data_IF_274111884040
#
_entry.id   IF_274111884040
#
_cell.length_a   1.000
_cell.length_b   1.000
_cell.length_c   1.000
_cell.angle_alpha   90.00
_cell.angle_beta   90.00
_cell.angle_gamma   90.00
#
_symmetry.space_group_name_H-M   'P 1'
#
loop_
_entity.id
_entity.type
_entity.pdbx_description
1 polymer ?
#
# COMPACT_ATOMS: atom_id res chain seq x y z
N UNK A 1 21.06 29.18 65.30
CA UNK A 1 21.51 29.88 64.13
C UNK A 1 22.57 29.19 63.65
N UNK A 2 22.38 28.54 62.37
CA UNK A 2 22.76 28.27 60.95
C UNK A 2 22.40 27.50 60.50
N UNK A 3 21.84 27.91 58.89
CA UNK A 3 21.17 26.59 58.26
C UNK A 3 21.89 26.15 57.47
N UNK A 4 21.72 24.58 57.19
CA UNK A 4 22.01 24.09 56.15
C UNK A 4 20.95 24.07 55.05
N UNK A 5 21.53 25.11 54.06
CA UNK A 5 20.84 25.11 52.69
C UNK A 5 21.14 23.77 51.74
N UNK A 6 20.14 22.61 51.30
CA UNK A 6 20.09 21.85 50.78
C UNK A 6 20.06 22.69 49.25
N UNK A 7 20.91 22.36 48.11
CA UNK A 7 20.35 23.07 47.10
C UNK A 7 19.88 21.36 46.60
N UNK A 8 18.54 21.87 45.84
CA UNK A 8 18.14 21.12 45.14
C UNK A 8 18.65 21.37 43.51
N UNK A 9 18.84 20.55 42.40
CA UNK A 9 18.99 20.59 41.23
C UNK A 9 17.95 19.77 40.58
N UNK A 10 17.20 21.16 40.15
CA UNK A 10 15.96 21.10 38.96
C UNK A 10 16.53 20.73 38.10
N UNK A 11 16.98 19.39 37.45
CA UNK A 11 17.16 18.54 36.41
C UNK A 11 16.00 18.86 35.27
N UNK A 12 15.81 19.54 34.31
CA UNK A 12 14.64 20.07 33.44
C UNK A 12 15.12 18.64 32.42
N UNK A 13 14.14 17.20 32.60
CA UNK A 13 14.23 16.47 31.38
C UNK A 13 13.60 16.58 30.42
N UNK A 14 14.17 17.74 29.78
CA UNK A 14 13.84 17.82 27.84
C UNK A 14 13.64 15.80 27.47
N UNK A 15 12.52 16.01 27.24
CA UNK A 15 12.33 14.37 26.85
C UNK A 15 11.94 14.72 25.12
N UNK A 16 13.32 14.44 24.76
CA UNK A 16 13.34 14.89 22.89
C UNK A 16 12.36 13.44 22.62
N UNK A 17 11.01 13.95 22.04
CA UNK A 17 10.64 12.98 21.66
C UNK A 17 11.48 12.97 19.94
N UNK A 18 11.96 11.88 19.71
CA UNK A 18 12.00 11.13 18.50
C UNK A 18 10.92 10.87 18.11
N UNK A 19 10.63 11.55 16.60
CA UNK A 19 9.45 11.52 15.99
C UNK A 19 10.48 10.58 14.92
N UNK A 20 10.07 8.95 15.21
CA UNK A 20 10.77 7.67 14.72
C UNK A 20 9.27 8.06 13.32
N UNK A 21 9.47 8.41 12.05
CA UNK A 21 8.40 8.33 11.63
C UNK A 21 8.74 7.09 10.78
N UNK A 22 7.48 6.16 11.67
CA UNK A 22 6.87 5.08 11.11
C UNK A 22 5.96 5.31 9.49
N UNK A 23 6.51 4.98 8.44
CA UNK A 23 6.19 4.87 7.71
C UNK A 23 6.43 3.60 7.14
N UNK A 24 5.74 3.14 7.04
CA UNK A 24 5.57 1.43 6.31
C UNK A 24 4.26 1.74 4.85
N UNK A 25 4.38 1.76 4.01
CA UNK A 25 3.16 2.18 3.15
C UNK A 25 3.93 3.05 1.93
N UNK A 26 3.05 3.37 0.75
CA UNK A 26 3.81 4.65 0.13
C UNK A 26 3.58 5.78 1.19
N UNK A 27 4.02 6.92 1.01
CA UNK A 27 4.26 8.24 1.71
C UNK A 27 2.76 8.67 1.61
N UNK A 28 2.47 9.55 2.94
CA UNK A 28 0.76 9.80 2.81
C UNK A 28 0.49 10.59 0.86
N UNK A 29 1.57 11.18 0.31
CA UNK A 29 1.44 11.09 -1.11
C UNK A 29 1.18 10.06 -1.74
N UNK A 30 2.24 9.16 -1.67
CA UNK A 30 1.85 8.13 -2.91
C UNK A 30 0.24 7.44 -2.70
N UNK A 31 -0.11 7.19 -0.97
CA UNK A 31 -1.36 6.96 -1.14
C UNK A 31 -2.64 7.93 -1.42
N UNK A 32 -2.51 8.60 -1.88
CA UNK A 32 -3.13 9.78 -2.18
C UNK A 32 -3.28 10.13 -3.69
N UNK A 33 -2.31 9.98 -4.04
CA UNK A 33 -1.92 9.61 -5.48
C UNK A 33 -2.78 8.67 -6.49
N UNK A 34 -2.44 7.41 -5.63
CA UNK A 34 -2.77 5.98 -5.97
C UNK A 34 -4.27 6.27 -5.69
N UNK A 35 -4.97 6.41 -4.50
CA UNK A 35 -6.40 6.55 -4.49
C UNK A 35 -7.38 7.93 -5.51
N UNK A 36 -6.35 8.81 -5.83
CA UNK A 36 -7.07 9.95 -6.45
C UNK A 36 -6.90 9.59 -7.93
N UNK A 37 -5.78 8.89 -8.43
CA UNK A 37 -5.94 8.16 -9.62
C UNK A 37 -7.19 7.40 -9.87
N UNK A 38 -7.47 6.47 -8.56
CA UNK A 38 -8.33 5.34 -8.70
C UNK A 38 -9.83 6.08 -8.94
N UNK A 39 -10.20 7.20 -8.47
CA UNK A 39 -11.37 7.48 -8.60
C UNK A 39 -11.57 8.34 -9.78
N UNK A 40 -10.44 8.26 -10.34
CA UNK A 40 -10.75 9.19 -11.96
C UNK A 40 -11.20 8.04 -13.31
N UNK A 41 -11.23 6.40 -11.99
CA UNK A 41 -11.87 5.36 -13.50
C UNK A 41 -12.72 4.75 -12.47
N UNK A 42 -13.67 4.94 -11.65
CA UNK A 42 -14.77 4.50 -11.09
C UNK A 42 -15.32 4.98 -11.86
N UNK A 43 -16.50 3.83 -12.34
CA UNK A 43 -17.77 3.69 -12.64
C UNK A 43 -18.84 4.85 -11.79
N UNK A 44 -19.85 4.88 -12.31
CA UNK A 44 -20.82 6.09 -11.64
C UNK A 44 -21.38 5.44 -10.63
N UNK A 45 -21.36 4.00 -10.41
CA UNK A 45 -21.79 3.14 -9.47
C UNK A 45 -21.23 2.94 -8.35
N UNK A 46 -19.73 2.91 -8.60
CA UNK A 46 -18.94 2.65 -7.93
C UNK A 46 -18.63 3.91 -6.82
N UNK A 47 -18.38 4.87 -7.73
CA UNK A 47 -17.88 6.62 -7.09
C UNK A 47 -19.19 6.66 -6.19
N UNK A 48 -20.32 6.42 -6.42
CA UNK A 48 -21.54 6.27 -5.56
C UNK A 48 -21.69 5.39 -4.48
N UNK A 49 -21.06 3.96 -4.45
CA UNK A 49 -21.03 3.24 -3.23
C UNK A 49 -19.82 3.71 -2.71
N UNK A 50 -18.54 4.07 -3.04
CA UNK A 50 -17.77 4.57 -2.39
C UNK A 50 -17.98 5.91 -1.51
N UNK A 51 -18.79 6.74 -2.41
CA UNK A 51 -19.15 8.07 -1.24
C UNK A 51 -19.99 7.61 -0.27
N UNK A 52 -20.85 6.47 -0.49
CA UNK A 52 -21.76 6.44 0.64
C UNK A 52 -20.99 5.66 1.63
N UNK A 53 -20.02 4.92 1.17
CA UNK A 53 -19.29 4.23 2.60
C UNK A 53 -18.45 5.37 3.39
N UNK A 54 -17.67 6.55 2.86
CA UNK A 54 -16.94 7.55 3.05
C UNK A 54 -17.18 8.08 4.49
N UNK A 55 -16.51 8.15 4.96
CA UNK A 55 -16.63 9.00 6.78
C UNK A 55 -17.10 10.65 6.02
N UNK A 56 -17.77 11.15 6.53
CA UNK A 56 -17.97 12.69 6.38
C UNK A 56 -16.80 13.65 6.45
N UNK A 57 -15.95 13.23 6.89
CA UNK A 57 -14.74 13.72 7.31
C UNK A 57 -13.67 13.81 5.72
N UNK A 58 -14.20 13.30 4.50
CA UNK A 58 -13.85 12.90 4.02
C UNK A 58 -14.13 13.84 2.85
N UNK A 59 -15.55 14.52 3.27
CA UNK A 59 -15.83 14.98 2.21
C UNK A 59 -16.22 14.48 0.61
N UNK A 60 -16.14 12.96 0.84
CA UNK A 60 -16.30 12.38 -0.52
C UNK A 60 -15.32 12.03 -1.45
N UNK A 61 -13.81 12.36 -0.39
CA UNK A 61 -12.74 12.31 -1.35
C UNK A 61 -12.30 11.21 -0.82
N UNK A 62 -12.28 9.31 -1.25
CA UNK A 62 -11.68 8.50 -0.82
C UNK A 62 -10.30 9.12 -0.86
N UNK A 63 -9.61 9.80 -1.33
CA UNK A 63 -7.92 10.14 -1.48
C UNK A 63 -7.15 10.45 0.15
N UNK A 64 -8.13 11.31 0.65
CA UNK A 64 -7.76 12.24 2.29
C UNK A 64 -8.37 10.99 2.78
N UNK A 65 -8.70 9.79 2.92
CA UNK A 65 -8.63 8.48 3.86
C UNK A 65 -7.65 7.50 3.61
N UNK A 66 -7.04 7.53 2.49
CA UNK A 66 -6.27 6.33 1.96
C UNK A 66 -4.88 6.26 2.85
N UNK A 67 -4.71 7.49 3.53
CA UNK A 67 -3.14 6.81 4.57
C UNK A 67 -4.15 6.24 5.70
N UNK A 68 -5.23 6.22 6.21
CA UNK A 68 -5.58 5.98 7.49
C UNK A 68 -4.95 4.75 7.93
N UNK A 69 -4.60 3.83 7.33
CA UNK A 69 -4.24 2.33 7.68
C UNK A 69 -2.75 2.81 8.27
N UNK A 70 -2.67 3.57 7.66
CA UNK A 70 -0.58 3.93 8.57
C UNK A 70 -0.94 4.62 9.79
N UNK A 71 -1.72 5.30 9.99
CA UNK A 71 -2.23 6.09 11.06
C UNK A 71 -2.86 5.14 11.99
N UNK A 72 -3.54 4.53 12.22
CA UNK A 72 -4.18 3.05 13.06
C UNK A 72 -3.55 1.92 13.65
N UNK A 73 -2.79 1.62 12.06
CA UNK A 73 -1.83 0.34 13.10
C UNK A 73 -0.61 0.67 14.24
N UNK A 74 -0.25 1.50 14.47
CA UNK A 74 0.49 1.98 16.17
C UNK A 74 -0.72 1.97 17.21
N UNK A 75 -1.82 2.22 17.20
CA UNK A 75 -2.88 2.35 18.55
C UNK A 75 -2.54 0.62 18.72
N UNK A 76 -2.75 0.46 19.98
CA UNK A 76 -2.85 -0.60 20.86
C UNK A 76 -3.82 -1.46 20.18
N UNK A 77 -5.03 -1.11 20.07
CA UNK A 77 -6.31 -2.07 19.41
C UNK A 77 -6.32 -2.47 18.06
N UNK A 78 -5.01 -1.95 17.40
CA UNK A 78 -5.09 -1.53 15.58
C UNK A 78 -3.30 -3.07 15.16
N UNK A 79 -2.61 -2.95 16.14
CA UNK A 79 -1.37 -3.70 16.41
C UNK A 79 -1.76 -4.59 15.09
N UNK A 80 -2.47 -5.33 14.84
CA UNK A 80 -2.86 -6.60 14.30
C UNK A 80 -2.48 -6.41 12.86
N UNK A 81 -2.86 -4.99 12.85
CA UNK A 81 -3.10 -4.31 11.08
C UNK A 81 -1.64 -4.15 10.50
N UNK A 82 -0.49 -3.85 11.62
CA UNK A 82 0.83 -3.48 11.07
C UNK A 82 1.40 -4.11 10.04
N UNK A 83 0.85 -6.07 10.06
CA UNK A 83 2.19 -6.85 9.47
C UNK A 83 0.96 -7.03 8.08
N UNK A 84 -0.40 -6.16 7.60
CA UNK A 84 -1.10 -6.49 6.53
C UNK A 84 -0.38 -5.66 5.84
N UNK A 85 0.40 -4.38 5.81
CA UNK A 85 0.75 -4.08 4.96
C UNK A 85 1.78 -4.15 4.17
N UNK A 86 2.73 -5.29 4.56
CA UNK A 86 3.66 -5.81 3.70
C UNK A 86 3.52 -7.38 3.23
N UNK A 87 4.64 -7.90 2.59
CA UNK A 87 4.88 -9.99 2.45
C UNK A 87 6.33 -9.73 2.27
N UNK A 88 6.72 -10.47 3.41
CA UNK A 88 8.16 -10.82 3.71
C UNK A 88 8.90 -11.94 2.62
N UNK A 89 9.63 -11.84 2.09
CA UNK A 89 10.23 -13.03 0.76
C UNK A 89 11.47 -12.99 1.03
N UNK A 90 12.04 -14.04 0.84
CA UNK A 90 12.71 -15.32 1.07
C UNK A 90 14.29 -14.12 0.41
N UNK A 91 15.25 -13.88 0.88
CA UNK A 91 16.50 -12.78 0.35
C UNK A 91 16.70 -13.56 -0.76
N UNK A 92 17.42 -12.88 -2.01
CA UNK A 92 17.70 -13.24 -3.10
C UNK A 92 17.08 -13.57 -3.95
N UNK A 93 15.82 -14.25 -3.55
CA UNK A 93 14.80 -15.21 -4.43
C UNK A 93 13.87 -14.95 -5.44
N UNK A 94 13.79 -13.31 -4.97
CA UNK A 94 13.32 -12.07 -6.40
C UNK A 94 11.91 -12.99 -6.61
N UNK A 95 10.92 -13.72 -5.78
CA UNK A 95 10.28 -14.06 -6.84
C UNK A 95 9.01 -14.15 -5.40
N UNK A 96 7.60 -14.28 -5.28
CA UNK A 96 6.90 -14.33 -4.08
C UNK A 96 5.72 -15.56 -4.61
N UNK A 97 5.58 -16.11 -3.13
CA UNK A 97 4.39 -17.24 -3.43
C UNK A 97 3.59 -17.49 -2.28
N UNK A 98 2.44 -17.18 -2.58
CA UNK A 98 1.35 -16.84 -0.98
C UNK A 98 1.63 -17.97 0.22
N UNK A 99 1.76 -18.97 -0.50
CA UNK A 99 1.45 -19.96 0.49
C UNK A 99 2.81 -19.84 1.29
N UNK A 100 3.94 -19.71 0.81
CA UNK A 100 5.12 -19.81 1.38
C UNK A 100 5.28 -18.35 2.06
N UNK A 101 5.12 -17.34 1.76
CA UNK A 101 5.30 -16.22 2.02
C UNK A 101 4.25 -14.94 2.85
N UNK A 102 2.97 -15.48 2.53
CA UNK A 102 2.22 -14.39 2.86
C UNK A 102 1.44 -15.50 4.53
N UNK A 103 2.19 -14.60 5.44
CA UNK A 103 2.39 -14.83 6.41
C UNK A 103 2.62 -14.19 7.68
N UNK A 104 2.14 -13.43 8.92
CA UNK A 104 3.24 -12.78 9.81
C UNK A 104 4.22 -13.55 10.68
N UNK A 105 4.83 -12.68 11.22
CA UNK A 105 5.94 -13.05 11.87
C UNK A 105 5.96 -14.46 13.13
N UNK A 106 4.92 -14.54 13.18
CA UNK A 106 4.39 -15.38 14.50
C UNK A 106 4.11 -17.14 13.43
N UNK A 107 3.92 -16.63 11.82
CA UNK A 107 3.69 -17.85 11.02
C UNK A 107 1.87 -17.69 10.83
N UNK A 108 1.42 -17.52 11.17
CA UNK A 108 -0.39 -16.55 11.16
C UNK A 108 -0.69 -16.80 9.28
N UNK A 109 -1.00 -17.57 8.90
CA UNK A 109 -1.42 -17.57 7.73
C UNK A 109 -1.98 -16.52 7.09
N UNK A 110 -2.66 -16.15 5.83
CA UNK A 110 -2.97 -15.20 5.19
C UNK A 110 -2.58 -13.57 6.12
N UNK A 111 -2.16 -13.11 7.21
CA UNK A 111 -1.61 -11.88 7.92
C UNK A 111 -0.48 -11.08 7.09
N UNK A 112 -0.47 -10.63 5.72
CA UNK A 112 -0.02 -10.15 4.78
C UNK A 112 -0.87 -9.33 3.98
N UNK A 113 0.23 -8.06 2.98
CA UNK A 113 -0.95 -7.09 2.05
C UNK A 113 -1.60 -8.39 1.48
N UNK A 114 -1.09 -9.31 0.26
CA UNK A 114 -2.28 -9.65 -0.56
C UNK A 114 -3.25 -10.34 0.51
N UNK A 115 -2.71 -11.24 1.41
CA UNK A 115 -4.04 -11.61 2.48
C UNK A 115 -4.80 -10.64 2.30
N UNK A 116 -4.59 -9.47 3.07
CA UNK A 116 -5.54 -8.50 3.60
C UNK A 116 -6.58 -7.82 2.33
N UNK A 117 -5.73 -7.70 0.86
CA UNK A 117 -6.21 -7.70 0.01
C UNK A 117 -7.88 -8.53 -0.54
N UNK A 118 -7.61 -9.49 -0.63
CA UNK A 118 -8.34 -11.15 -0.48
C UNK A 118 -9.57 -10.28 0.50
N UNK A 119 -9.10 -10.74 2.10
CA UNK A 119 -9.93 -10.14 3.03
C UNK A 119 -11.13 -9.13 2.83
N UNK A 120 -10.37 -8.22 2.92
CA UNK A 120 -11.25 -6.80 2.67
C UNK A 120 -12.03 -6.60 1.25
N UNK A 121 -11.61 -7.35 -0.08
CA UNK A 121 -12.65 -7.20 -1.14
C UNK A 121 -13.27 -8.36 -0.83
N UNK A 122 -13.53 -9.39 0.00
CA UNK A 122 -14.46 -10.31 0.29
C UNK A 122 -15.50 -9.64 1.29
N UNK A 123 -15.12 -9.14 2.42
CA UNK A 123 -15.75 -8.30 3.39
C UNK A 123 -16.95 -7.02 2.36
N UNK A 124 -16.36 -6.36 1.24
CA UNK A 124 -16.79 -5.32 0.80
C UNK A 124 -18.13 -6.27 -0.40
N UNK A 125 -17.93 -7.33 -1.02
CA UNK A 125 -18.78 -7.74 -2.26
C UNK A 125 -19.88 -8.87 -0.49
N UNK A 126 -19.54 -8.77 0.46
CA UNK A 126 -20.15 -10.45 1.07
C UNK A 126 -21.54 -9.08 1.81
N UNK A 127 -20.59 -8.10 2.12
CA UNK A 127 -21.63 -6.47 3.13
C UNK A 127 -22.31 -5.81 2.46
N UNK A 128 -21.49 -5.18 0.93
CA UNK A 128 -22.59 -4.57 0.22
C UNK A 128 -24.23 -5.25 -0.49
N UNK A 129 -23.54 -6.24 -1.04
CA UNK A 129 -24.48 -6.96 -1.43
C UNK A 129 -25.63 -7.91 -0.96
N UNK A 130 -25.61 -8.34 0.87
CA UNK A 130 -26.04 -8.87 1.05
C UNK A 130 -27.37 -8.10 2.12
N UNK A 131 -28.37 -7.94 1.88
CA UNK A 131 -29.52 -7.93 2.68
C UNK A 131 -30.12 -8.23 3.90
N UNK A 132 -28.84 -9.51 4.48
CA UNK A 132 -28.98 -9.76 5.50
C UNK A 132 -27.41 -11.08 5.95
N UNK A 133 -26.82 -10.53 6.57
CA UNK A 133 -25.41 -10.95 6.47
C UNK A 133 -25.52 -11.45 7.96
N UNK A 134 -25.15 -12.51 8.74
CA UNK A 134 -24.96 -12.80 10.18
C UNK A 134 -23.68 -12.06 10.62
N UNK A 135 -22.90 -11.37 9.69
CA UNK A 135 -21.86 -10.70 10.42
C UNK A 135 -21.85 -9.23 9.76
N UNK A 136 -22.18 -8.24 11.01
CA UNK A 136 -21.91 -6.90 10.44
C UNK A 136 -20.15 -6.85 10.38
N UNK A 137 -19.80 -6.79 9.03
CA UNK A 137 -18.21 -5.97 8.44
C UNK A 137 -18.84 -4.33 8.57
N UNK A 138 -17.12 -4.05 9.10
CA UNK A 138 -17.66 -1.75 8.87
C UNK A 138 -16.84 -1.72 7.93
N UNK A 139 -17.75 -1.66 6.85
CA UNK A 139 -17.73 -1.62 5.45
C UNK A 139 -16.57 -0.35 4.76
N UNK A 140 -16.55 1.15 5.92
CA UNK A 140 -16.07 1.79 5.61
C UNK A 140 -14.35 1.72 5.61
N UNK A 141 -14.15 0.90 7.25
CA UNK A 141 -12.96 0.31 7.16
C UNK A 141 -12.67 -0.32 6.19
N UNK A 142 -13.14 -1.47 5.35
CA UNK A 142 -13.18 -2.52 4.78
C UNK A 142 -12.44 -2.06 3.43
N UNK A 143 -13.23 -0.65 2.99
CA UNK A 143 -12.83 0.39 2.04
C UNK A 143 -11.68 1.23 2.23
N UNK A 144 -11.54 1.19 3.19
CA UNK A 144 -10.03 2.34 3.78
C UNK A 144 -9.22 1.68 3.57
N UNK A 145 -8.86 0.16 4.56
CA UNK A 145 -7.90 -0.66 4.14
C UNK A 145 -7.75 -0.93 2.82
N UNK A 146 -8.76 -1.66 2.13
CA UNK A 146 -8.41 -2.31 0.66
C UNK A 146 -7.63 -1.39 -0.15
N UNK A 147 -8.18 0.19 -0.46
CA UNK A 147 -7.77 1.19 -1.08
C UNK A 147 -6.42 1.29 -0.82
N UNK A 148 -5.91 1.58 0.66
CA UNK A 148 -4.28 1.80 1.25
C UNK A 148 -3.42 0.31 0.80
N UNK A 149 -3.93 -0.90 1.05
CA UNK A 149 -3.56 -2.12 0.70
C UNK A 149 -3.34 -2.07 -0.41
N UNK A 150 -3.97 -2.32 -1.61
CA UNK A 150 -3.83 -2.13 -3.11
C UNK A 150 -2.62 -0.79 -3.95
N UNK A 151 -2.57 0.18 -2.80
CA UNK A 151 -1.30 1.16 -2.58
C UNK A 151 0.23 0.17 -2.29
N UNK A 152 -0.42 -0.24 -1.45
CA UNK A 152 0.99 -1.06 -0.56
C UNK A 152 1.63 -2.40 -1.03
N UNK A 153 0.98 -3.17 -1.86
CA UNK A 153 1.21 -4.01 -2.43
C UNK A 153 1.79 -3.83 -3.93
N UNK A 154 2.08 -2.60 -4.28
CA UNK A 154 2.46 -2.04 -5.27
C UNK A 154 3.72 -1.05 -5.10
N UNK A 155 3.65 -0.71 -3.98
CA UNK A 155 5.00 -0.61 -3.42
C UNK A 155 6.19 -1.35 -3.74
N UNK A 156 7.18 -1.05 -4.43
CA UNK A 156 8.27 -2.64 -4.75
C UNK A 156 8.74 -3.09 -3.30
N UNK A 157 9.46 -2.03 -2.09
CA UNK A 157 9.76 -2.64 -1.39
C UNK A 157 8.83 -2.82 -0.04
N UNK A 158 7.81 -2.67 -0.74
CA UNK A 158 6.58 -3.34 0.66
C UNK A 158 6.43 -5.24 0.30
N UNK A 159 6.75 -5.62 -0.92
CA UNK A 159 7.42 -7.06 -1.28
C UNK A 159 8.62 -7.38 -1.39
N UNK A 160 9.26 -7.48 -0.54
CA UNK A 160 10.77 -7.77 -0.63
C UNK A 160 11.83 -8.67 0.87
N UNK A 161 12.91 -8.32 0.76
CA UNK A 161 13.42 -9.12 1.52
C UNK A 161 13.23 -9.16 3.03
N UNK A 162 12.95 -10.25 4.15
CA UNK A 162 12.84 -10.19 5.16
C UNK A 162 13.90 -9.65 6.28
N UNK A 163 15.20 -9.97 5.39
CA UNK A 163 16.37 -9.86 6.51
C UNK A 163 16.61 -8.24 6.36
N UNK A 164 16.08 -7.54 5.54
CA UNK A 164 16.61 -6.08 5.84
C UNK A 164 15.14 -4.94 5.84
N UNK A 165 14.25 -5.91 6.57
CA UNK A 165 12.84 -5.15 6.91
C UNK A 165 12.22 -4.52 5.49
N UNK A 166 12.75 -4.97 4.31
CA UNK A 166 12.26 -4.46 3.11
C UNK A 166 12.55 -3.35 2.80
N UNK A 167 13.94 -3.38 2.94
CA UNK A 167 15.17 -1.74 2.92
C UNK A 167 15.05 -1.04 4.27
N UNK A 168 14.52 -1.36 5.21
CA UNK A 168 14.33 -0.23 6.08
C UNK A 168 15.44 -0.21 7.15
N UNK A 169 16.00 -1.55 6.99
CA UNK A 169 17.76 -1.37 7.62
C UNK A 169 18.71 -1.07 7.02
N UNK A 170 18.30 -0.92 5.61
CA UNK A 170 19.52 -0.30 4.42
C UNK A 170 19.44 1.13 4.33
N UNK A 171 20.04 1.70 5.43
CA UNK A 171 20.99 2.67 6.10
C UNK A 171 21.71 3.73 4.30
N UNK A 172 21.16 4.61 3.80
CA UNK A 172 21.45 5.12 3.17
C UNK A 172 21.25 6.72 3.03
N UNK A 173 22.09 7.75 2.13
CA UNK A 173 21.49 8.81 2.21
C UNK A 173 20.81 9.64 0.47
N UNK A 174 19.72 9.65 0.72
CA UNK A 174 19.09 10.54 0.07
C UNK A 174 20.18 12.22 -0.38
N UNK A 175 20.42 12.16 -1.71
CA UNK A 175 21.08 13.73 -1.63
C UNK A 175 22.54 13.66 -0.54
N UNK A 176 21.79 14.78 0.10
CA UNK A 176 22.05 15.38 1.59
C UNK A 176 21.57 14.76 2.88
N UNK A 177 20.44 14.43 2.94
CA UNK A 177 19.77 13.67 4.03
C UNK A 177 20.48 11.97 4.20
N UNK A 178 20.39 12.20 5.77
CA UNK A 178 20.43 10.68 6.07
C UNK A 178 18.84 9.57 6.52
N UNK A 179 18.83 8.48 5.54
CA UNK A 179 17.78 8.03 5.56
C UNK A 179 17.43 6.13 5.58
N UNK A 180 16.85 5.58 5.01
CA UNK A 180 17.08 4.27 4.96
C UNK A 180 16.20 3.71 3.30
N UNK A 181 16.61 2.59 2.56
CA UNK A 181 16.12 2.66 1.54
C UNK A 181 14.68 2.46 1.38
N UNK A 182 13.52 1.58 2.20
CA UNK A 182 12.49 1.94 1.98
C UNK A 182 11.86 3.21 1.65
N UNK A 183 12.55 4.28 2.64
CA UNK A 183 11.69 5.80 2.80
C UNK A 183 11.91 6.18 1.76
N UNK A 184 13.42 5.60 1.03
CA UNK A 184 13.41 6.78 -0.28
C UNK A 184 12.39 6.15 -1.47
N UNK A 185 11.75 4.95 -1.65
CA UNK A 185 10.48 4.69 -2.17
C UNK A 185 9.20 4.99 -1.80
N UNK A 186 9.05 4.77 -0.63
CA UNK A 186 7.98 5.86 0.09
C UNK A 186 7.73 6.82 -0.31
N UNK A 187 8.55 7.64 -0.09
CA UNK A 187 8.36 9.01 -0.22
C UNK A 187 9.64 10.20 -0.67
N UNK A 188 10.84 9.72 -0.74
CA UNK A 188 11.83 10.82 -0.88
C UNK A 188 12.13 11.01 -2.89
N UNK A 189 11.42 9.85 -3.57
CA UNK A 189 11.30 9.88 -5.10
C UNK A 189 10.53 10.67 -5.53
N UNK A 190 9.08 10.45 -5.24
CA UNK A 190 7.33 11.36 -4.95
C UNK A 190 7.60 12.86 -4.85
N UNK A 191 8.17 13.22 -3.38
CA UNK A 191 8.83 14.57 -3.08
C UNK A 191 9.72 14.90 -4.20
N UNK A 192 10.93 14.32 -4.44
CA UNK A 192 12.01 14.95 -5.47
C UNK A 192 11.58 15.55 -6.60
N UNK A 193 10.13 14.43 -7.17
CA UNK A 193 10.19 14.32 -8.85
C UNK A 193 8.97 15.28 -8.74
N UNK A 194 8.27 15.93 -7.96
CA UNK A 194 7.34 16.96 -7.36
C UNK A 194 7.64 17.98 -7.08
N UNK A 195 8.80 18.20 -6.53
CA UNK A 195 9.94 19.55 -6.95
C UNK A 195 10.50 20.13 -8.08
N UNK A 196 10.83 18.53 -8.88
CA UNK A 196 11.91 19.10 -9.57
C UNK A 196 10.88 19.15 -11.12
N UNK A 197 10.15 18.61 -11.34
CA UNK A 197 9.41 18.61 -12.36
C UNK A 197 7.58 18.89 -12.32
N UNK A 198 7.07 18.54 -11.26
CA UNK A 198 5.68 19.52 -10.68
C UNK A 198 5.33 20.46 -9.72
N UNK A 199 6.12 21.53 -10.00
CA UNK A 199 6.08 22.75 -9.30
C UNK A 199 5.60 22.38 -7.67
N UNK A 200 5.83 21.09 -6.99
CA UNK A 200 5.40 21.19 -5.73
C UNK A 200 4.19 20.53 -5.50
N UNK A 201 3.85 20.42 -6.61
CA UNK A 201 1.75 20.34 -6.88
C UNK A 201 1.77 18.65 -7.08
N UNK A 202 0.75 18.06 -6.02
CA UNK A 202 0.32 16.65 -6.20
C UNK A 202 -0.29 16.02 -7.48
N UNK A 203 -1.04 17.58 -7.18
CA UNK A 203 -2.30 17.41 -8.46
C UNK A 203 -1.94 17.13 -9.61
N UNK A 204 -0.85 18.13 -10.08
CA UNK A 204 -0.25 18.43 -11.17
C UNK A 204 0.71 16.83 -12.02
N UNK A 205 1.52 16.30 -11.14
CA UNK A 205 1.72 14.55 -10.56
C UNK A 205 0.56 13.72 -10.70
N UNK A 206 -0.16 13.69 -10.24
CA UNK A 206 -1.51 13.48 -10.84
C UNK A 206 -1.81 13.00 -11.96
N UNK A 207 -2.25 14.68 -12.33
CA UNK A 207 -2.50 14.51 -14.07
C UNK A 207 -1.79 13.98 -15.02
N UNK A 208 -0.29 14.33 -14.38
CA UNK A 208 1.01 13.79 -15.65
C UNK A 208 0.70 12.53 -15.58
N UNK A 209 0.45 11.65 -14.64
CA UNK A 209 0.21 10.31 -14.67
C UNK A 209 -0.73 10.00 -15.35
N UNK A 210 -1.75 10.75 -14.80
CA UNK A 210 -3.25 10.09 -15.51
C UNK A 210 -3.27 10.36 -17.29
N UNK A 211 -2.65 11.35 -17.78
CA UNK A 211 -2.06 11.75 -19.02
C UNK A 211 -1.26 10.23 -19.54
N UNK A 212 -0.78 9.77 -19.04
CA UNK A 212 -0.20 8.74 -19.01
C UNK A 212 -0.57 7.07 -19.12
N UNK A 213 -0.98 7.55 -18.45
CA UNK A 213 -2.43 6.24 -18.30
C UNK A 213 -3.39 6.07 -20.26
N UNK A 214 -3.52 7.27 -20.11
CA UNK A 214 -4.32 7.50 -21.19
C UNK A 214 -3.92 7.35 -22.49
N UNK A 215 -2.14 7.87 -22.54
CA UNK A 215 -1.37 8.34 -23.61
C UNK A 215 -0.59 6.96 -23.85
N UNK A 216 0.69 6.92 -22.77
CA UNK A 216 1.33 5.85 -23.27
C UNK A 216 1.44 4.98 -22.67
N UNK A 217 0.60 4.25 -21.50
CA UNK A 217 -0.14 2.56 -21.34
C UNK A 217 -1.32 2.69 -21.53
N UNK A 218 -1.66 3.21 -22.32
CA UNK A 218 -2.88 2.65 -23.14
C UNK A 218 -3.40 1.69 -23.49
N UNK A 219 -2.09 1.37 -24.33
CA UNK A 219 -1.94 -0.81 -24.70
C UNK A 219 -1.83 -1.56 -23.78
N UNK A 220 -1.47 -1.10 -22.15
CA UNK A 220 -1.17 -1.77 -20.66
C UNK A 220 -2.01 -1.84 -20.37
N UNK A 221 -3.22 -0.75 -20.17
CA UNK A 221 -4.76 -1.07 -19.17
C UNK A 221 -5.46 -2.05 -19.64
N UNK A 222 -5.90 -2.89 -20.49
CA UNK A 222 -6.33 -4.30 -20.21
C UNK A 222 -5.69 -5.16 -19.45
N UNK A 223 -4.60 -5.60 -19.53
CA UNK A 223 -3.17 -6.29 -18.61
C UNK A 223 -3.35 -5.83 -17.21
N UNK A 224 -3.62 -4.86 -17.06
CA UNK A 224 -3.55 -4.03 -15.70
C UNK A 224 -4.83 -4.32 -15.26
N UNK A 225 -6.39 -3.98 -15.95
CA UNK A 225 -7.22 -4.24 -15.28
C UNK A 225 -7.49 -5.99 -15.38
N UNK A 226 -7.58 -6.68 -16.15
CA UNK A 226 -7.96 -8.31 -16.32
C UNK A 226 -7.23 -8.99 -15.18
N UNK A 227 -8.18 -9.56 -14.42
CA UNK A 227 -7.81 -10.23 -13.29
C UNK A 227 -8.19 -11.96 -14.39
N UNK A 228 -6.99 -12.97 -13.45
CA UNK A 228 -7.48 -14.27 -13.98
C UNK A 228 -9.45 -14.51 -13.94
N UNK A 229 -9.81 -15.30 -14.85
CA UNK A 229 -11.46 -15.46 -15.01
C UNK A 229 -12.12 -16.03 -13.83
N UNK A 230 -12.83 -15.49 -13.57
CA UNK A 230 -13.62 -15.58 -12.28
C UNK A 230 -13.12 -14.77 -10.99
N UNK A 231 -12.18 -14.19 -10.54
CA UNK A 231 -11.47 -14.11 -9.73
C UNK A 231 -12.02 -12.14 -9.33
N UNK A 232 -12.56 -11.65 -8.51
CA UNK A 232 -12.68 -10.31 -8.08
C UNK A 232 -11.57 -9.22 -8.22
N UNK A 233 -10.42 -10.19 -7.36
CA UNK A 233 -9.42 -9.58 -7.01
C UNK A 233 -7.67 -10.28 -7.54
N UNK A 234 -6.89 -9.89 -7.80
CA UNK A 234 -5.35 -10.79 -8.25
C UNK A 234 -4.23 -10.27 -7.94
N UNK A 235 -3.84 -9.87 -6.02
CA UNK A 235 -2.74 -9.49 -5.39
C UNK A 235 -1.87 -10.19 -5.87
N UNK A 236 -1.57 -11.37 -6.23
CA UNK A 236 -0.51 -12.60 -6.51
C UNK A 236 0.51 -11.80 -7.03
N UNK A 237 -0.18 -11.55 -8.15
CA UNK A 237 0.45 -10.91 -9.89
C UNK A 237 0.92 -9.55 -8.90
N UNK A 238 0.26 -9.26 -8.38
CA UNK A 238 0.81 -7.68 -8.37
C UNK A 238 2.00 -7.58 -7.16
N UNK A 239 2.29 -8.48 -6.20
CA UNK A 239 2.84 -8.67 -5.57
C UNK A 239 4.49 -8.98 -6.27
N UNK A 240 4.11 -10.28 -7.23
CA UNK A 240 5.14 -10.95 -8.15
C UNK A 240 5.66 -9.91 -8.87
N UNK A 241 4.99 -8.63 -9.13
CA UNK A 241 5.65 -7.92 -9.88
C UNK A 241 6.48 -6.40 -8.72
N UNK A 242 6.14 -6.13 -7.83
CA UNK A 242 6.86 -5.55 -6.76
C UNK A 242 8.13 -6.22 -6.08
N UNK A 243 8.30 -7.57 -5.93
CA UNK A 243 9.48 -8.06 -5.85
C UNK A 243 10.46 -8.38 -7.09
N UNK A 244 10.01 -8.22 -8.23
CA UNK A 244 11.10 -8.29 -9.48
C UNK A 244 11.20 -6.69 -9.39
N UNK A 245 10.58 -5.48 -9.11
CA UNK A 245 10.95 -4.33 -9.28
C UNK A 245 11.97 -3.80 -7.96
N UNK A 246 11.44 -4.41 -6.97
CA UNK A 246 12.29 -4.14 -5.62
C UNK A 246 13.77 -4.65 -6.14
N UNK A 247 14.02 -5.95 -6.73
CA UNK A 247 15.32 -6.97 -6.81
C UNK A 247 16.04 -6.06 -8.10
N UNK A 248 15.36 -5.59 -9.41
CA UNK A 248 16.02 -5.23 -10.11
C UNK A 248 16.47 -3.77 -10.01
N UNK A 249 15.51 -2.66 -9.93
CA UNK A 249 15.74 -1.59 -9.17
C UNK A 249 16.14 -0.80 -7.91
N UNK A 250 15.18 -1.36 -7.00
CA UNK A 250 15.28 -0.55 -5.44
C UNK A 250 16.65 -1.30 -5.13
N UNK A 251 16.83 -2.86 -4.62
CA UNK A 251 18.39 -2.85 -4.33
C UNK A 251 19.21 -2.70 -5.00
N UNK A 252 19.20 -2.50 -6.18
CA UNK A 252 20.38 -2.15 -7.29
C UNK A 252 21.08 -0.84 -7.09
N UNK A 253 22.46 -1.09 -6.83
CA UNK A 253 23.40 0.13 -6.51
C UNK A 253 22.75 0.67 -4.99
N UNK A 254 21.65 0.41 -4.28
CA UNK A 254 21.79 0.76 -2.70
C UNK A 254 22.38 0.17 -2.12
N UNK A 255 23.79 0.22 -1.91
CA UNK A 255 24.25 -0.52 -0.72
C UNK A 255 23.79 0.80 0.75
N UNK A 256 24.34 -0.48 1.98
CA UNK A 256 24.33 0.12 2.80
C UNK A 256 25.36 1.60 2.99
N UNK A 257 25.41 2.70 3.36
CA UNK A 257 26.49 4.03 3.22
C UNK A 257 26.01 4.84 2.24
N UNK A 258 25.72 3.91 1.11
CA UNK A 258 25.47 4.56 -0.44
C UNK A 258 25.04 6.41 -0.31
N UNK A 259 25.11 6.98 -1.64
CA UNK A 259 24.29 8.30 -1.57
C UNK A 259 23.83 7.94 -2.63
N UNK A 260 22.43 7.86 -2.80
CA UNK A 260 21.50 8.20 -3.77
C UNK A 260 21.34 9.58 -4.54
N UNK A 261 21.99 10.01 -5.53
CA UNK A 261 21.36 11.10 -6.17
C UNK A 261 20.54 11.27 -7.34
N UNK A 262 20.67 11.92 -8.24
CA UNK A 262 20.28 11.90 -9.85
C UNK A 262 20.40 10.89 -10.72
N UNK A 263 21.48 9.85 -10.48
CA UNK A 263 21.26 8.74 -11.52
C UNK A 263 20.41 7.68 -11.03
N UNK A 264 20.39 7.85 -9.62
CA UNK A 264 19.38 6.75 -8.72
C UNK A 264 17.86 7.00 -9.12
N UNK A 265 17.53 8.65 -8.88
CA UNK A 265 16.64 9.19 -9.13
C UNK A 265 15.75 9.35 -10.32
N UNK A 266 16.84 9.65 -11.98
CA UNK A 266 15.91 10.00 -12.38
C UNK A 266 15.84 8.27 -13.23
N UNK A 267 16.61 7.41 -12.77
CA UNK A 267 16.62 5.95 -13.16
C UNK A 267 15.16 5.26 -12.71
N UNK A 268 14.70 5.61 -11.40
CA UNK A 268 13.72 4.73 -10.41
C UNK A 268 12.38 5.45 -10.88
N UNK A 269 11.92 6.77 -10.74
CA UNK A 269 11.00 7.72 -10.82
C UNK A 269 10.12 6.82 -12.29
N UNK A 270 10.48 7.10 -13.30
CA UNK A 270 9.61 5.93 -14.12
C UNK A 270 8.86 4.62 -13.31
N UNK A 271 9.25 3.76 -12.97
CA UNK A 271 9.16 2.66 -12.29
C UNK A 271 8.32 3.32 -11.16
N UNK A 272 8.30 4.30 -10.61
CA UNK A 272 7.56 4.81 -9.27
C UNK A 272 6.29 4.99 -9.59
N UNK A 273 6.71 6.24 -11.17
CA UNK A 273 5.00 6.61 -11.36
C UNK A 273 3.97 5.62 -12.60
N UNK A 274 4.77 4.48 -12.17
CA UNK A 274 4.05 3.33 -13.21
C UNK A 274 3.39 2.43 -12.43
N UNK A 275 3.91 2.10 -11.19
CA UNK A 275 3.72 1.70 -9.66
C UNK A 275 2.73 2.52 -8.98
N UNK A 276 2.29 3.99 -9.47
CA UNK A 276 1.36 4.50 -8.47
C UNK A 276 -0.10 4.53 -9.57
N UNK A 277 0.03 4.61 -11.10
CA UNK A 277 -0.48 4.29 -11.74
C UNK A 277 -1.41 2.85 -11.98
N UNK A 278 -0.65 1.65 -11.93
CA UNK A 278 -0.95 0.72 -11.71
C UNK A 278 -2.04 0.21 -10.21
N UNK A 279 -1.24 1.12 -9.12
CA UNK A 279 -2.18 0.76 -8.46
C UNK A 279 -3.61 1.63 -8.31
N UNK A 280 -3.54 2.78 -9.18
CA UNK A 280 -4.86 3.47 -8.63
C UNK A 280 -5.84 2.57 -10.02
N UNK A 281 -5.67 2.14 -10.91
CA UNK A 281 -5.59 1.66 -12.28
C UNK A 281 -6.74 0.35 -11.59
N UNK A 282 -5.75 -0.49 -10.87
CA UNK A 282 -6.26 -2.16 -10.25
C UNK A 282 -7.20 -1.28 -8.86
N UNK A 283 -6.93 -0.47 -8.00
CA UNK A 283 -7.83 0.06 -7.25
C UNK A 283 -9.60 0.15 -7.95
N UNK A 284 -9.79 0.82 -8.92
CA UNK A 284 -10.62 1.58 -9.74
C UNK A 284 -11.19 0.23 -9.91
N UNK A 285 -10.29 -0.71 -10.91
CA UNK A 285 -10.86 -1.72 -11.61
C UNK A 285 -11.80 -2.94 -10.59
N UNK A 286 -10.61 -3.07 -9.11
CA UNK A 286 -11.34 -4.07 -8.02
C UNK A 286 -12.71 -3.13 -7.63
N UNK A 287 -12.89 -1.97 -7.52
CA UNK A 287 -14.10 -1.41 -7.15
C UNK A 287 -15.13 -1.29 -7.98
N UNK A 288 -14.64 -1.23 -9.25
CA UNK A 288 -15.83 -1.37 -10.00
C UNK A 288 -16.54 -2.67 -10.23
N UNK A 289 -15.61 -3.90 -10.32
CA UNK A 289 -15.84 -5.05 -10.15
C UNK A 289 -16.96 -5.20 -8.79
N UNK A 290 -16.28 -4.73 -7.88
CA UNK A 290 -16.93 -4.77 -6.16
C UNK A 290 -18.19 -4.60 -6.63
N UNK A 291 -18.54 -3.11 -6.64
CA UNK A 291 -20.03 -2.78 -6.80
C UNK A 291 -20.62 -2.41 -8.05
N UNK A 292 -20.57 -3.82 -9.10
CA UNK A 292 -21.27 -3.62 -10.35
C UNK A 292 -22.56 -4.11 -9.95
N UNK A 293 -23.77 -3.36 -10.49
CA UNK A 293 -25.06 -3.82 -9.91
C UNK A 293 -25.30 -5.26 -11.19
N UNK A 294 -25.07 -5.22 -12.05
CA UNK A 294 -24.95 -6.22 -13.00
C UNK A 294 -23.96 -7.80 -12.36
N UNK A 295 -24.75 -8.54 -11.52
CA UNK A 295 -24.26 -9.88 -11.08
C UNK A 295 -23.36 -10.27 -11.75
N UNK A 296 -21.95 -10.63 -11.43
CA UNK A 296 -21.23 -11.85 -12.64
C UNK A 296 -22.03 -12.85 -12.30
N UNK A 297 -21.90 -13.74 -13.26
CA UNK A 297 -21.93 -15.08 -13.02
C UNK A 297 -21.11 -15.96 -11.47
N UNK A 298 -19.55 -15.01 -11.34
CA UNK A 298 -19.16 -15.30 -10.32
C UNK A 298 -19.92 -15.06 -8.75
N UNK A 299 -20.24 -13.57 -9.23
CA UNK A 299 -20.66 -13.36 -7.58
C UNK A 299 -21.87 -13.79 -6.91
N UNK A 300 -22.60 -15.03 -8.27
CA UNK A 300 -23.42 -15.78 -7.32
C UNK A 300 -23.01 -16.92 -6.64
N UNK A 301 -21.64 -17.17 -7.29
CA UNK A 301 -21.20 -18.74 -7.06
C UNK A 301 -20.07 -18.06 -5.58
N UNK A 302 -19.73 -17.15 -6.00
CA UNK A 302 -18.72 -16.86 -4.55
C UNK A 302 -19.49 -16.49 -3.18
N UNK A 303 -20.74 -16.25 -3.50
CA UNK A 303 -21.46 -16.89 -2.39
C UNK A 303 -21.27 -18.42 -1.03
N UNK A 304 -20.53 -18.83 -1.84
CA UNK A 304 -20.10 -20.26 -1.50
C UNK A 304 -18.58 -20.49 -1.84
N UNK A 305 -18.15 -20.22 -1.55
CA UNK A 305 -16.41 -20.31 -1.92
C UNK A 305 -14.93 -18.92 -1.65
N UNK A 306 -14.22 -19.56 -1.19
CA UNK A 306 -13.28 -18.73 -0.69
C UNK A 306 -12.48 -18.27 -1.77
N UNK A 307 -11.74 -16.65 -1.99
CA UNK A 307 -11.65 -15.90 -3.15
C UNK A 307 -9.89 -15.91 -2.88
N UNK A 308 -9.37 -16.67 -1.29
CA UNK A 308 -7.88 -16.77 -1.46
C UNK A 308 -7.32 -18.44 -2.20
N UNK A 309 -6.20 -17.79 -2.30
CA UNK A 309 -5.19 -19.38 -2.52
C UNK A 309 -5.41 -20.95 -2.01
N UNK A 310 -5.63 -21.59 -2.31
CA UNK A 310 -5.78 -22.67 -1.48
C UNK A 310 -4.21 -23.40 -1.40
N UNK A 311 -3.90 -23.20 -0.38
CA UNK A 311 -2.37 -24.03 0.15
C UNK A 311 -2.45 -25.33 0.38
N UNK A 312 -2.19 -26.27 -0.38
CA UNK A 312 -2.06 -27.46 -0.32
C UNK A 312 -0.72 -27.65 0.81
N UNK A 313 -1.34 -27.97 1.47
CA UNK A 313 -0.04 -28.90 2.67
C UNK A 313 0.64 -30.22 1.71
N UNK A 314 1.67 -29.96 1.55
CA UNK A 314 2.81 -31.01 0.82
C UNK A 314 3.24 -31.87 2.55
N UNK A 315 2.52 -32.56 2.51
CA UNK A 315 2.82 -33.76 3.18
C UNK A 315 4.29 -34.14 2.76
N UNK A 316 5.63 -34.04 3.64
CA UNK A 316 6.76 -34.53 3.24
C UNK A 316 6.84 -35.77 3.68
#
# INVERSE_FOLDING_TARGET
>A
MSGFKLWWIEGAFAILLLLVPGNLGWGKEGHYATCKIAESFLTEEALKAVKELLPETAEGDLASVCSWPDEIKHRYNWRWTSELHYVDTPDFRCNYDYCRDCHDSSGVKDNCVTGAIYNYTEQLITGYNASNSAVNYNLTEALMFLSHYIGDVHQPLHVSFTSDEGGNTITVRWYKRKTNLHHVWDSDIIESAMKTFYDKDLDVMISAIEKNISDTWSNDISSWTNCTSGEEVCPDPWASESIKFACNYAYRNATPGTTLGDDYFLSRLPVVEMRLAQGGVRLAATLNRIFDSRPSIAHKLASFGNIQPTCQISSS
#
